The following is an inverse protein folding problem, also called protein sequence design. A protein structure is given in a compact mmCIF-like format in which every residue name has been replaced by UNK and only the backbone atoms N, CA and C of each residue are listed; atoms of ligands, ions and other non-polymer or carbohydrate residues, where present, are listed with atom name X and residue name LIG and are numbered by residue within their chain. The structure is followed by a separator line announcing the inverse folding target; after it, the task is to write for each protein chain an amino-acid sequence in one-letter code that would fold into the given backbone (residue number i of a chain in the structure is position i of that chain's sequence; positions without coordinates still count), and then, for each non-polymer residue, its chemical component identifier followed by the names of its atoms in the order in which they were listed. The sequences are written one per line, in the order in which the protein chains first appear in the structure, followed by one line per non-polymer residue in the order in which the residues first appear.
data_IF_472628454898
#
_entry.id   IF_472628454898
#
_cell.length_a   1.000
_cell.length_b   1.000
_cell.length_c   1.000
_cell.angle_alpha   90.00
_cell.angle_beta   90.00
_cell.angle_gamma   90.00
#
_symmetry.space_group_name_H-M   'P 1'
#
loop_
_entity.id
_entity.type
_entity.pdbx_description
1 polymer ?
#
# COMPACT_ATOMS: atom_id res chain seq x y z
N UNK A 1 1.94 -44.55 -43.60
CA UNK A 1 3.04 -44.52 -41.92
C UNK A 1 3.49 -43.23 -42.20
N UNK A 2 2.77 -42.09 -41.33
CA UNK A 2 2.76 -40.77 -40.81
C UNK A 2 2.96 -40.77 -39.20
N UNK A 3 4.33 -40.32 -38.77
CA UNK A 3 4.39 -40.10 -37.66
C UNK A 3 3.88 -38.45 -37.23
N UNK A 4 3.20 -39.11 -36.36
CA UNK A 4 2.11 -37.42 -35.71
C UNK A 4 3.24 -37.63 -34.47
N UNK A 5 4.57 -36.31 -34.39
CA UNK A 5 5.11 -36.09 -33.13
C UNK A 5 4.16 -35.45 -32.22
N UNK A 6 4.05 -36.36 -30.52
CA UNK A 6 3.05 -35.72 -29.75
C UNK A 6 3.79 -34.58 -29.28
N UNK A 7 3.82 -33.00 -30.23
CA UNK A 7 4.43 -31.83 -29.13
C UNK A 7 3.45 -32.14 -27.38
N UNK A 8 4.73 -31.94 -26.93
CA UNK A 8 4.63 -32.15 -25.81
C UNK A 8 4.85 -30.20 -25.28
N UNK A 9 3.27 -30.12 -24.42
CA UNK A 9 2.63 -29.01 -24.28
C UNK A 9 3.80 -27.95 -23.60
N UNK A 10 3.79 -26.83 -23.22
CA UNK A 10 4.85 -26.03 -22.66
C UNK A 10 4.62 -26.74 -20.99
N UNK A 11 6.13 -26.88 -20.49
CA UNK A 11 6.09 -27.20 -19.10
C UNK A 11 5.27 -26.12 -17.97
N UNK A 12 5.09 -26.52 -16.82
CA UNK A 12 4.45 -25.71 -15.64
C UNK A 12 5.67 -24.20 -15.65
N UNK A 13 5.36 -23.25 -16.35
CA UNK A 13 6.47 -22.15 -15.98
C UNK A 13 6.82 -21.76 -17.74
N UNK A 14 6.50 -22.46 -18.40
CA UNK A 14 6.69 -21.96 -19.95
C UNK A 14 5.29 -20.83 -20.43
N UNK A 15 5.49 -19.84 -20.90
CA UNK A 15 4.53 -18.64 -22.14
C UNK A 15 5.08 -17.96 -21.21
N UNK A 16 4.69 -16.18 -21.88
CA UNK A 16 4.90 -15.23 -21.88
C UNK A 16 4.56 -14.68 -20.29
N UNK A 17 4.36 -13.50 -19.87
CA UNK A 17 4.09 -13.28 -18.14
C UNK A 17 3.38 -12.16 -18.78
N UNK A 18 2.57 -11.57 -17.94
CA UNK A 18 1.45 -10.50 -18.15
C UNK A 18 2.23 -8.90 -17.95
N UNK A 19 2.53 -9.06 -16.96
CA UNK A 19 4.39 -7.69 -17.03
C UNK A 19 5.24 -8.18 -16.80
N UNK A 20 5.79 -7.12 -17.52
CA UNK A 20 7.37 -7.43 -17.44
C UNK A 20 7.74 -6.14 -16.88
N UNK A 21 8.01 -5.82 -15.98
CA UNK A 21 9.10 -4.41 -15.44
C UNK A 21 10.74 -4.99 -15.39
N UNK A 22 11.12 -3.72 -15.76
CA UNK A 22 12.73 -3.36 -16.07
C UNK A 22 13.08 -1.99 -15.44
N UNK A 23 13.69 -2.18 -14.39
CA UNK A 23 14.20 -0.70 -13.47
C UNK A 23 15.48 -0.95 -12.92
N UNK A 24 15.94 0.08 -12.58
CA UNK A 24 17.08 0.68 -12.10
C UNK A 24 18.02 -0.34 -10.95
N UNK A 25 17.07 -0.91 -9.98
CA UNK A 25 17.08 -2.27 -9.39
C UNK A 25 15.96 -2.76 -8.77
N UNK A 26 16.02 -3.92 -8.84
CA UNK A 26 15.15 -5.15 -8.23
C UNK A 26 16.07 -5.11 -7.26
N UNK A 27 15.81 -5.15 -5.49
CA UNK A 27 16.10 -5.97 -4.40
C UNK A 27 15.13 -7.07 -4.24
N UNK A 28 16.34 -8.10 -4.02
CA UNK A 28 14.65 -9.31 -3.80
C UNK A 28 15.25 -10.33 -2.60
N UNK A 29 15.93 -9.60 -1.72
CA UNK A 29 16.03 -10.31 -0.22
C UNK A 29 16.95 -11.92 -0.24
N UNK A 30 17.14 -12.29 -1.87
CA UNK A 30 17.27 -13.57 -1.87
C UNK A 30 19.28 -13.10 -1.52
N UNK A 31 19.65 -13.98 -0.63
CA UNK A 31 21.02 -14.10 -0.42
C UNK A 31 22.33 -14.33 -1.77
N UNK A 32 21.12 -15.33 -2.51
CA UNK A 32 21.89 -15.95 -3.99
C UNK A 32 21.85 -15.02 -5.16
N UNK A 33 21.25 -14.21 -4.64
CA UNK A 33 20.51 -13.07 -5.55
C UNK A 33 20.13 -11.71 -5.42
N UNK A 34 20.78 -10.73 -4.70
CA UNK A 34 20.57 -9.95 -3.79
C UNK A 34 19.58 -8.63 -4.71
N UNK A 35 20.91 -8.52 -5.74
CA UNK A 35 19.85 -7.49 -6.86
C UNK A 35 19.47 -8.25 -8.30
N UNK A 36 19.16 -7.78 -9.13
CA UNK A 36 18.40 -7.61 -10.62
C UNK A 36 17.92 -6.57 -11.27
N UNK A 37 17.76 -6.03 -12.56
CA UNK A 37 17.91 -5.22 -13.04
C UNK A 37 16.08 -5.31 -14.24
N UNK A 38 15.66 -6.81 -14.05
CA UNK A 38 13.96 -6.77 -14.15
C UNK A 38 13.47 -8.36 -13.37
N UNK A 39 11.85 -8.16 -13.74
CA UNK A 39 11.26 -9.14 -12.85
C UNK A 39 10.17 -9.25 -14.08
N UNK A 40 9.60 -10.79 -14.05
CA UNK A 40 8.26 -11.12 -15.12
C UNK A 40 7.50 -11.56 -13.73
N UNK A 41 6.15 -10.91 -14.19
CA UNK A 41 4.81 -11.26 -13.72
C UNK A 41 4.00 -12.11 -14.33
N UNK A 42 3.56 -13.27 -13.63
CA UNK A 42 2.41 -13.86 -14.35
C UNK A 42 1.04 -14.42 -13.45
N UNK A 43 -0.33 -13.59 -13.22
CA UNK A 43 -0.95 -14.32 -12.45
C UNK A 43 -0.94 -14.01 -10.67
N UNK A 44 -0.28 -12.60 -10.81
CA UNK A 44 0.32 -12.02 -9.78
C UNK A 44 1.47 -12.43 -9.08
N UNK A 45 2.12 -13.69 -9.60
CA UNK A 45 3.34 -14.25 -9.23
C UNK A 45 4.27 -13.92 -10.23
N UNK A 46 6.01 -13.76 -9.38
CA UNK A 46 7.21 -13.48 -10.07
C UNK A 46 7.07 -15.08 -10.66
N UNK A 47 7.21 -15.24 -11.71
CA UNK A 47 7.45 -16.16 -12.35
C UNK A 47 9.23 -15.93 -13.14
N UNK A 48 9.83 -15.06 -12.88
CA UNK A 48 11.32 -14.94 -13.09
C UNK A 48 11.82 -13.40 -12.63
N UNK A 49 12.99 -13.29 -12.30
CA UNK A 49 13.55 -12.34 -12.15
C UNK A 49 15.12 -12.63 -12.41
N UNK A 50 15.75 -11.59 -13.03
CA UNK A 50 16.93 -11.47 -13.64
C UNK A 50 17.51 -9.71 -14.06
N UNK A 51 18.20 -10.09 -15.04
CA UNK A 51 18.76 -8.88 -15.98
C UNK A 51 18.30 -8.59 -16.94
N UNK A 52 17.98 -7.27 -17.27
CA UNK A 52 17.05 -7.11 -18.39
C UNK A 52 17.11 -7.35 -19.67
N UNK A 53 18.50 -7.36 -19.73
CA UNK A 53 18.33 -8.03 -21.41
C UNK A 53 17.61 -9.98 -21.90
N UNK A 54 17.71 -10.25 -20.40
CA UNK A 54 17.53 -11.93 -20.81
C UNK A 54 15.86 -11.73 -20.46
N UNK A 55 14.95 -10.53 -20.06
CA UNK A 55 13.66 -10.40 -19.79
C UNK A 55 12.79 -10.64 -20.80
N UNK A 56 13.35 -10.54 -21.62
CA UNK A 56 12.95 -10.51 -23.66
C UNK A 56 12.09 -12.31 -23.77
N UNK A 57 13.03 -12.84 -23.06
CA UNK A 57 12.29 -14.65 -23.15
C UNK A 57 11.03 -14.67 -22.43
N UNK A 58 10.24 -13.54 -21.89
CA UNK A 58 9.27 -13.26 -21.06
C UNK A 58 8.26 -12.83 -21.45
N UNK A 59 8.81 -11.73 -22.77
CA UNK A 59 7.68 -10.88 -23.47
C UNK A 59 7.20 -11.57 -24.47
N UNK A 60 5.31 -11.81 -24.60
CA UNK A 60 4.84 -11.94 -25.78
C UNK A 60 3.27 -10.65 -25.78
N UNK A 61 2.37 -11.04 -26.77
CA UNK A 61 2.22 -9.90 -27.94
C UNK A 61 0.79 -9.29 -26.63
N UNK A 62 0.85 -10.16 -25.60
CA UNK A 62 -0.19 -9.06 -24.30
C UNK A 62 0.65 -8.62 -23.08
N UNK A 63 2.14 -8.93 -23.19
CA UNK A 63 2.47 -8.73 -21.81
C UNK A 63 2.90 -7.03 -21.85
N UNK A 64 2.24 -6.75 -20.99
CA UNK A 64 2.89 -4.95 -20.47
C UNK A 64 3.98 -5.06 -20.03
N UNK A 65 4.90 -4.44 -20.77
CA UNK A 65 6.30 -3.86 -20.36
C UNK A 65 6.25 -2.55 -19.84
N UNK A 66 6.94 -2.59 -18.79
CA UNK A 66 6.95 -1.06 -17.43
C UNK A 66 8.93 -0.97 -17.61
N UNK A 67 8.79 -0.24 -18.65
CA UNK A 67 10.32 0.45 -17.80
C UNK A 67 10.42 1.64 -16.94
N UNK A 68 11.20 1.59 -15.78
CA UNK A 68 11.47 2.00 -14.63
C UNK A 68 12.90 2.64 -14.83
N UNK A 69 13.73 3.02 -15.36
CA UNK A 69 15.10 3.21 -15.30
C UNK A 69 15.91 3.94 -14.07
N UNK A 70 15.06 4.21 -13.54
CA UNK A 70 15.68 5.31 -12.05
C UNK A 70 15.05 4.82 -10.84
N UNK A 71 13.37 4.15 -11.10
CA UNK A 71 13.32 3.12 -9.82
C UNK A 71 14.16 2.04 -9.40
N UNK A 72 13.95 1.76 -7.96
CA UNK A 72 14.65 0.88 -7.34
C UNK A 72 13.04 0.07 -6.96
N UNK A 73 12.52 -1.27 -7.47
CA UNK A 73 11.79 -1.89 -7.36
C UNK A 73 12.46 -2.52 -5.81
N UNK A 74 11.38 -2.96 -4.66
CA UNK A 74 11.73 -3.46 -3.27
C UNK A 74 10.38 -4.41 -2.97
N UNK A 75 10.62 -5.37 -2.06
CA UNK A 75 8.80 -6.09 -1.58
C UNK A 75 8.51 -5.15 -1.24
N UNK A 76 7.17 -5.54 -1.37
CA UNK A 76 6.11 -4.70 -0.70
C UNK A 76 6.28 -4.93 0.78
N UNK A 77 5.99 -4.10 1.59
CA UNK A 77 5.92 -3.48 3.23
C UNK A 77 5.01 -4.86 3.52
N UNK A 78 5.51 -5.07 4.63
CA UNK A 78 4.15 -6.33 5.35
C UNK A 78 4.66 -6.08 6.99
N UNK A 79 3.62 -5.74 7.31
CA UNK A 79 3.10 -5.74 8.75
C UNK A 79 2.61 -6.95 9.12
N UNK A 80 3.23 -7.31 10.19
CA UNK A 80 3.18 -8.40 11.28
C UNK A 80 1.85 -8.38 12.10
N UNK A 81 1.87 -7.05 12.69
CA UNK A 81 0.43 -6.63 13.44
C UNK A 81 -0.29 -4.82 13.49
N UNK A 82 -1.23 -5.41 12.83
CA UNK A 82 -2.14 -4.05 12.69
C UNK A 82 -3.35 -4.58 13.03
N UNK A 83 -3.57 -3.26 13.62
CA UNK A 83 -5.54 -3.05 14.17
C UNK A 83 -5.59 -2.50 13.04
N UNK A 84 -6.53 -3.04 11.89
CA UNK A 84 -6.85 -2.24 10.24
C UNK A 84 -8.31 -1.99 11.14
N UNK A 85 -8.88 -1.98 11.59
CA UNK A 85 -10.39 -1.40 12.18
C UNK A 85 -9.96 -0.11 12.84
N UNK A 86 -9.20 0.04 13.90
CA UNK A 86 -8.54 0.78 14.36
C UNK A 86 -7.95 1.85 14.16
N UNK A 87 -7.14 1.54 12.82
CA UNK A 87 -6.45 2.55 11.62
C UNK A 87 -7.68 3.09 10.72
N UNK A 88 -8.63 2.58 10.50
CA UNK A 88 -9.56 2.91 9.48
C UNK A 88 -10.53 3.82 9.97
N UNK A 89 -11.05 3.52 11.74
CA UNK A 89 -11.73 4.51 12.44
C UNK A 89 -10.55 5.60 12.59
N UNK A 90 -9.32 5.89 13.04
CA UNK A 90 -8.91 6.76 13.01
C UNK A 90 -8.56 8.34 12.00
N UNK A 91 -8.63 7.13 10.66
CA UNK A 91 -8.31 8.13 9.64
C UNK A 91 -9.85 8.76 8.66
N UNK A 92 -11.08 8.40 9.75
CA UNK A 92 -12.30 8.56 9.36
C UNK A 92 -12.85 9.66 10.80
N UNK A 93 -12.43 9.80 12.14
CA UNK A 93 -12.49 10.14 12.86
C UNK A 93 -12.11 12.18 13.05
N UNK A 94 -12.74 12.94 13.30
CA UNK A 94 -12.01 14.26 13.54
C UNK A 94 -10.93 13.57 14.49
N UNK A 95 -9.97 14.48 13.80
CA UNK A 95 -7.95 14.43 14.64
C UNK A 95 -8.34 15.83 15.08
N UNK A 96 -8.57 16.17 16.56
CA UNK A 96 -8.16 17.15 17.38
C UNK A 96 -7.02 17.41 17.78
N UNK A 97 -5.77 16.77 17.79
CA UNK A 97 -4.52 16.97 18.26
C UNK A 97 -3.93 18.42 17.71
N UNK A 98 -2.97 18.93 18.99
CA UNK A 98 -3.15 20.50 18.91
C UNK A 98 -3.79 21.77 19.06
N UNK A 99 -5.54 21.03 19.29
CA UNK A 99 -6.28 21.67 19.64
C UNK A 99 -5.93 22.89 20.95
N UNK A 100 -6.07 23.97 20.83
CA UNK A 100 -5.39 24.78 22.59
C UNK A 100 -6.38 24.98 23.83
N UNK A 101 -7.78 24.63 23.34
CA UNK A 101 -8.75 24.29 24.07
C UNK A 101 -10.10 23.41 24.16
N UNK A 102 -10.20 22.89 24.84
CA UNK A 102 -12.31 22.92 25.13
C UNK A 102 -13.30 23.12 24.43
N UNK A 103 -12.79 24.58 23.86
CA UNK A 103 -13.47 25.47 22.82
C UNK A 103 -13.38 25.09 21.66
N UNK A 104 -12.02 24.89 21.48
CA UNK A 104 -11.49 24.48 19.74
C UNK A 104 -11.92 23.22 19.65
N UNK A 105 -11.91 22.61 20.41
CA UNK A 105 -12.47 20.70 20.34
C UNK A 105 -13.81 20.94 19.94
N UNK A 106 -14.74 21.83 20.45
CA UNK A 106 -15.83 21.60 20.52
C UNK A 106 -16.39 22.68 19.12
N UNK A 107 -15.76 23.36 18.48
CA UNK A 107 -15.64 24.11 17.42
C UNK A 107 -15.51 22.86 16.30
N UNK A 108 -14.38 22.09 16.07
CA UNK A 108 -13.81 21.16 15.13
C UNK A 108 -15.07 20.58 15.69
N UNK A 109 -15.96 20.09 16.18
CA UNK A 109 -16.35 19.02 16.49
C UNK A 109 -18.26 19.65 15.44
N UNK A 110 -18.18 20.85 16.16
CA UNK A 110 -19.48 21.93 15.47
C UNK A 110 -19.44 21.95 13.40
N UNK A 111 -17.88 22.18 13.35
CA UNK A 111 -17.49 22.06 11.89
C UNK A 111 -17.86 21.14 11.06
N UNK A 112 -17.81 20.13 11.91
CA UNK A 112 -18.13 18.70 10.91
C UNK A 112 -18.94 18.43 10.41
N UNK A 113 -19.31 17.75 9.30
CA UNK A 113 -20.33 17.54 7.79
C UNK A 113 -21.23 16.61 8.62
N UNK A 114 -22.74 17.26 8.57
CA UNK A 114 -23.39 16.36 9.11
C UNK A 114 -23.98 15.26 8.46
N UNK A 115 -23.70 13.97 9.04
CA UNK A 115 -23.83 12.23 8.75
C UNK A 115 -24.82 11.91 9.66
N UNK A 116 -25.19 10.65 9.53
CA UNK A 116 -26.44 9.74 10.30
C UNK A 116 -25.36 9.18 11.18
N UNK A 117 -25.63 9.22 12.77
CA UNK A 117 -24.86 8.96 13.58
C UNK A 117 -23.69 9.72 14.16
N UNK A 118 -22.87 9.43 15.40
CA UNK A 118 -22.24 9.62 16.01
C UNK A 118 -21.13 10.72 15.41
N UNK A 119 -21.19 11.73 15.81
CA UNK A 119 -19.77 12.57 15.65
C UNK A 119 -18.20 11.72 16.40
N UNK A 120 -17.35 11.23 16.00
CA UNK A 120 -16.18 10.81 16.38
C UNK A 120 -14.88 11.35 16.15
N UNK A 121 -14.40 11.96 17.31
CA UNK A 121 -13.24 12.62 17.34
C UNK A 121 -11.99 12.28 18.48
N UNK A 122 -11.38 12.38 17.99
CA UNK A 122 -9.77 11.69 19.55
C UNK A 122 -8.49 12.82 18.91
N UNK A 123 -7.96 12.72 20.25
CA UNK A 123 -6.46 13.33 19.95
C UNK A 123 -6.31 14.79 20.94
N UNK A 124 -7.31 15.34 21.46
CA UNK A 124 -6.99 16.47 22.34
C UNK A 124 -6.51 15.75 23.78
N UNK A 125 -5.59 17.03 24.27
CA UNK A 125 -4.50 16.84 25.12
C UNK A 125 -4.25 18.00 25.97
N UNK A 126 -5.32 18.19 27.23
CA UNK A 126 -5.40 19.12 28.52
C UNK A 126 -4.04 19.91 28.64
N UNK A 127 -3.22 19.11 28.48
CA UNK A 127 -1.94 19.31 28.85
C UNK A 127 -1.03 20.27 28.05
N UNK A 128 -1.76 20.11 26.84
CA UNK A 128 -1.53 21.58 25.73
C UNK A 128 -2.30 22.69 25.85
N UNK A 129 -3.12 22.45 26.96
CA UNK A 129 -4.11 24.06 27.16
C UNK A 129 -3.65 24.57 28.41
N UNK A 130 -4.26 26.25 28.12
CA UNK A 130 -3.70 27.16 28.76
C UNK A 130 -4.00 26.57 29.98
N UNK A 131 -5.45 26.24 30.00
CA UNK A 131 -6.22 26.01 31.61
C UNK A 131 -6.24 23.65 31.48
N UNK A 132 -5.18 23.61 32.05
CA UNK A 132 -5.50 21.76 32.27
C UNK A 132 -6.51 21.53 32.99
N UNK A 133 -7.77 21.97 33.28
CA UNK A 133 -8.38 21.21 34.10
C UNK A 133 -8.92 20.46 32.70
N UNK A 134 -9.44 18.89 33.64
CA UNK A 134 -9.96 17.99 32.09
C UNK A 134 -11.41 18.72 31.44
N UNK A 135 -11.70 18.76 30.27
CA UNK A 135 -13.08 18.91 29.67
C UNK A 135 -14.37 18.27 30.21
N UNK A 136 -15.36 19.16 30.19
CA UNK A 136 -16.42 18.39 30.78
C UNK A 136 -17.22 18.50 29.17
N UNK A 137 -18.81 18.41 29.22
CA UNK A 137 -19.88 18.10 28.07
C UNK A 137 -19.64 19.33 27.88
N UNK A 138 -19.81 20.30 28.80
CA UNK A 138 -20.23 21.63 28.47
C UNK A 138 -19.77 22.57 27.42
N UNK A 139 -19.20 22.65 26.61
CA UNK A 139 -18.68 23.32 25.88
C UNK A 139 -19.16 22.90 24.45
N UNK A 140 -19.36 21.23 24.26
CA UNK A 140 -19.86 20.19 22.77
C UNK A 140 -21.20 20.36 23.29
N UNK A 141 -22.14 20.58 24.68
CA UNK A 141 -23.53 20.88 24.67
C UNK A 141 -24.14 22.67 23.75
N UNK A 142 -22.94 23.37 24.09
CA UNK A 142 -23.13 25.03 23.72
C UNK A 142 -22.78 25.17 22.41
N UNK A 143 -22.01 24.42 21.67
CA UNK A 143 -22.02 24.60 20.42
C UNK A 143 -23.00 23.95 19.35
#
# INVERSE_FOLDING_TARGET
MTLAACGAGPAPGEGPADRVLIARRVVTLDPQRPAATALAVRDGRVVWVGEADAAVAHVGPRTQVLHRPDAVVVPGLVDSHAHLMGLGRALSEIDVVGTPSAAAVAAAVAAAPPGPGWILGRGWDQNDWAETAFPTHAPLTAA
#
